data_IF_545829798809
#
_entry.id   IF_545829798809
#
_cell.length_a   1.000
_cell.length_b   1.000
_cell.length_c   1.000
_cell.angle_alpha   90.00
_cell.angle_beta   90.00
_cell.angle_gamma   90.00
#
_symmetry.space_group_name_H-M   'P 1'
#
loop_
_entity.id
_entity.type
_entity.pdbx_description
1 polymer ?
#
# COMPACT_ATOMS: atom_id res chain seq x y z
N UNK A 1 -18.50 11.00 -41.08
CA UNK A 1 -17.76 9.69 -40.76
C UNK A 1 -16.48 10.27 -39.61
N UNK A 2 -16.29 11.73 -39.60
CA UNK A 2 -15.04 11.93 -39.12
C UNK A 2 -15.92 12.21 -37.21
N UNK A 3 -17.14 12.52 -37.11
CA UNK A 3 -17.85 12.42 -35.85
C UNK A 3 -18.22 10.99 -35.35
N UNK A 4 -18.63 9.75 -35.69
CA UNK A 4 -18.18 8.67 -35.74
C UNK A 4 -17.46 7.96 -35.35
N UNK A 5 -16.13 8.41 -35.84
CA UNK A 5 -14.62 8.15 -35.61
C UNK A 5 -14.30 8.69 -34.03
N UNK A 6 -14.56 9.92 -34.21
CA UNK A 6 -14.62 10.50 -32.49
C UNK A 6 -15.38 9.97 -31.19
N UNK A 7 -16.35 9.43 -32.18
CA UNK A 7 -18.02 8.78 -30.86
C UNK A 7 -17.29 7.38 -30.10
N UNK A 8 -16.41 6.43 -31.52
CA UNK A 8 -16.04 5.36 -31.21
C UNK A 8 -14.44 4.95 -30.48
N UNK A 9 -13.78 6.13 -30.60
CA UNK A 9 -12.35 6.54 -29.85
C UNK A 9 -12.72 6.97 -28.73
N UNK A 10 -13.67 8.03 -28.34
CA UNK A 10 -13.84 7.98 -26.71
C UNK A 10 -14.43 6.78 -26.20
N UNK A 11 -15.24 5.94 -26.62
CA UNK A 11 -15.93 5.12 -26.11
C UNK A 11 -14.76 3.61 -25.85
N UNK A 12 -14.11 3.55 -26.53
CA UNK A 12 -12.74 2.79 -26.49
C UNK A 12 -11.80 3.15 -25.71
N UNK A 13 -12.03 4.32 -25.26
CA UNK A 13 -10.99 5.08 -24.28
C UNK A 13 -11.84 4.74 -22.79
N UNK A 14 -12.74 5.57 -22.52
CA UNK A 14 -13.78 4.86 -21.66
C UNK A 14 -14.15 3.37 -21.49
N UNK A 15 -13.64 2.75 -22.34
CA UNK A 15 -13.82 1.34 -21.81
C UNK A 15 -12.83 0.14 -21.29
N UNK A 16 -11.72 0.72 -21.67
CA UNK A 16 -9.89 1.10 -21.01
C UNK A 16 -10.13 1.19 -20.12
N UNK A 17 -10.34 2.02 -19.65
CA UNK A 17 -10.13 2.97 -18.55
C UNK A 17 -11.39 2.39 -17.66
N UNK A 18 -12.28 1.92 -17.60
CA UNK A 18 -13.56 1.52 -16.69
C UNK A 18 -12.62 -0.12 -16.38
N UNK A 19 -12.38 -0.94 -17.42
CA UNK A 19 -11.37 -2.17 -17.59
C UNK A 19 -10.30 -1.92 -16.14
N UNK A 20 -9.29 -0.90 -16.61
CA UNK A 20 -8.19 -0.82 -15.53
C UNK A 20 -8.41 -0.55 -14.97
N UNK A 21 -9.64 0.30 -14.12
CA UNK A 21 -9.64 0.58 -12.55
C UNK A 21 -10.17 -0.35 -12.19
N UNK A 22 -11.02 -1.22 -12.62
CA UNK A 22 -12.24 -2.06 -12.06
C UNK A 22 -11.17 -3.54 -11.68
N UNK A 23 -9.93 -3.61 -13.22
CA UNK A 23 -9.40 -4.18 -12.74
C UNK A 23 -7.97 -4.54 -11.33
N UNK A 24 -7.80 -2.54 -11.24
CA UNK A 24 -6.98 -2.53 -10.08
C UNK A 24 -7.45 -2.46 -8.86
N UNK A 25 -8.76 -2.08 -9.10
CA UNK A 25 -9.65 -2.10 -7.61
C UNK A 25 -9.72 -3.35 -7.27
N UNK A 26 -10.05 -4.53 -7.98
CA UNK A 26 -10.56 -5.86 -7.57
C UNK A 26 -9.09 -6.73 -7.15
N UNK A 27 -7.91 -6.19 -8.12
CA UNK A 27 -6.51 -6.35 -7.49
C UNK A 27 -6.20 -6.30 -6.05
N UNK A 28 -6.79 -4.90 -5.64
CA UNK A 28 -5.89 -4.29 -4.30
C UNK A 28 -6.78 -4.96 -3.61
N UNK A 29 -8.32 -5.52 -3.49
CA UNK A 29 -9.23 -6.15 -2.70
C UNK A 29 -8.80 -7.27 -2.25
N UNK A 30 -8.26 -8.16 -3.33
CA UNK A 30 -8.10 -9.92 -3.17
C UNK A 30 -6.80 -9.68 -2.94
N UNK A 31 -5.80 -8.98 -2.73
CA UNK A 31 -4.48 -8.94 -2.26
C UNK A 31 -4.49 -8.44 -0.61
N UNK A 32 -5.67 -7.53 -0.64
CA UNK A 32 -5.86 -7.28 0.98
C UNK A 32 -6.24 -8.21 1.88
N UNK A 33 -7.26 -8.84 1.17
CA UNK A 33 -8.41 -9.94 2.05
C UNK A 33 -7.28 -11.19 1.97
N UNK A 34 -6.45 -11.44 1.03
CA UNK A 34 -5.40 -12.51 1.35
C UNK A 34 -4.39 -12.07 1.81
N UNK A 35 -3.78 -11.08 2.19
CA UNK A 35 -2.37 -10.72 3.27
C UNK A 35 -3.02 -9.90 4.51
N UNK A 36 -4.27 -9.56 5.27
CA UNK A 36 -4.35 -8.40 5.75
C UNK A 36 -4.22 -9.43 7.11
N UNK A 37 -4.71 -10.75 7.61
CA UNK A 37 -4.16 -10.99 8.70
C UNK A 37 -2.80 -11.33 9.05
N UNK A 38 -1.90 -11.48 7.49
CA UNK A 38 -0.20 -11.79 7.87
C UNK A 38 0.39 -9.95 8.17
N UNK A 39 -0.42 -9.08 7.58
CA UNK A 39 -0.03 -7.87 7.78
C UNK A 39 -0.12 -7.67 9.29
N UNK A 40 -1.40 -7.75 9.83
CA UNK A 40 -1.99 -7.84 11.30
C UNK A 40 -0.85 -8.09 12.07
N UNK A 41 -0.73 -9.49 12.11
CA UNK A 41 0.44 -10.18 12.67
C UNK A 41 1.60 -9.59 12.63
N UNK A 42 2.48 -9.76 11.99
CA UNK A 42 3.57 -8.81 11.53
C UNK A 42 3.86 -7.55 12.58
N UNK A 43 2.82 -6.60 11.85
CA UNK A 43 2.77 -4.96 13.14
C UNK A 43 2.47 -5.34 14.08
N UNK A 44 1.58 -6.46 14.75
CA UNK A 44 1.60 -6.81 16.24
C UNK A 44 3.25 -7.05 16.79
N UNK A 45 4.04 -7.98 16.40
CA UNK A 45 5.26 -8.04 16.66
C UNK A 45 6.21 -7.61 16.62
N UNK A 46 6.42 -6.73 15.60
CA UNK A 46 7.17 -5.46 15.09
C UNK A 46 7.06 -4.27 16.27
N UNK A 47 5.80 -4.19 16.60
CA UNK A 47 5.20 -3.28 17.45
C UNK A 47 6.10 -3.69 18.89
N UNK A 48 5.72 -5.33 19.26
CA UNK A 48 6.13 -5.55 20.83
C UNK A 48 8.13 -5.50 20.94
N UNK A 49 8.34 -5.69 19.47
CA UNK A 49 9.96 -6.00 19.36
C UNK A 49 10.75 -4.59 19.60
N UNK A 50 9.78 -3.50 19.66
CA UNK A 50 10.66 -2.19 19.61
C UNK A 50 11.43 -1.40 20.41
N UNK A 51 12.49 -1.15 20.77
CA UNK A 51 13.14 -0.94 22.15
C UNK A 51 12.74 0.41 22.72
N UNK A 52 12.53 -0.06 24.56
CA UNK A 52 12.23 1.24 25.29
C UNK A 52 12.63 2.87 24.87
N UNK A 53 11.42 3.67 24.25
CA UNK A 53 12.14 5.39 23.95
C UNK A 53 11.73 5.11 22.45
N UNK A 54 11.21 4.32 21.77
CA UNK A 54 10.43 5.16 20.27
C UNK A 54 8.89 5.19 20.73
N UNK A 55 8.89 5.96 20.08
CA UNK A 55 7.00 6.50 20.51
C UNK A 55 6.02 5.08 20.46
N UNK A 56 5.37 5.76 21.45
CA UNK A 56 4.43 4.07 22.01
C UNK A 56 3.39 3.76 20.89
N UNK A 57 3.98 2.75 20.21
CA UNK A 57 3.21 1.69 19.41
C UNK A 57 2.30 1.02 20.23
N UNK A 58 0.99 0.91 20.12
CA UNK A 58 0.22 -0.05 20.75
C UNK A 58 -0.09 -1.18 20.11
N UNK A 59 0.70 -2.05 20.95
CA UNK A 59 0.69 -3.72 20.14
C UNK A 59 -1.10 -4.08 19.91
N UNK A 60 -1.57 -3.93 20.20
CA UNK A 60 -3.14 -4.40 20.42
C UNK A 60 -3.64 -3.45 19.27
N UNK A 61 -3.07 -2.35 18.80
CA UNK A 61 -3.81 -1.56 17.56
C UNK A 61 -4.26 -2.16 16.39
N UNK A 62 -3.59 -3.51 15.98
CA UNK A 62 -3.23 -3.76 15.19
C UNK A 62 -4.38 -4.95 14.92
N UNK A 63 -5.44 -4.83 14.67
CA UNK A 63 -6.53 -6.08 14.66
C UNK A 63 -6.97 -6.01 13.57
N UNK A 64 -7.58 -7.54 13.04
CA UNK A 64 -8.60 -7.53 11.87
C UNK A 64 -9.75 -6.15 11.34
N UNK A 65 -10.00 -5.48 12.40
CA UNK A 65 -10.75 -3.99 12.31
C UNK A 65 -9.81 -3.31 11.84
N UNK A 66 -8.70 -3.15 11.75
CA UNK A 66 -7.74 -2.30 10.75
C UNK A 66 -8.04 -1.96 9.52
N UNK A 67 -7.80 -0.95 9.36
CA UNK A 67 -8.09 -0.35 7.27
C UNK A 67 -6.82 -0.74 6.87
N UNK A 68 -7.02 -1.74 5.84
CA UNK A 68 -5.94 -1.97 5.15
C UNK A 68 -5.64 -1.39 3.44
N UNK A 69 -5.21 -1.15 2.83
CA UNK A 69 -4.67 -0.10 1.58
C UNK A 69 -4.02 -0.89 1.06
N UNK A 70 -4.05 -1.08 0.02
CA UNK A 70 -2.91 -2.30 -0.93
C UNK A 70 -2.12 -0.36 -1.26
N UNK A 71 -1.10 -0.77 -1.22
CA UNK A 71 -0.56 0.51 -1.99
C UNK A 71 0.87 -0.01 -3.03
N UNK A 72 1.51 0.41 -3.83
CA UNK A 72 2.55 0.66 -5.24
C UNK A 72 3.86 1.25 -4.09
N UNK A 73 4.46 0.50 -3.66
CA UNK A 73 5.79 1.23 -3.51
C UNK A 73 5.50 1.73 -1.56
N UNK A 74 7.01 2.52 -1.13
CA UNK A 74 6.85 2.91 0.04
C UNK A 74 7.11 3.88 -0.07
N UNK A 75 5.95 4.94 0.55
CA UNK A 75 5.88 6.53 0.31
C UNK A 75 7.20 7.23 1.27
N UNK A 76 7.37 6.42 2.24
CA UNK A 76 8.69 7.05 3.58
C UNK A 76 9.72 6.91 3.34
N UNK A 77 10.52 6.25 1.99
CA UNK A 77 11.81 6.00 1.32
C UNK A 77 12.01 7.08 0.67
N UNK A 78 12.85 8.40 0.85
CA UNK A 78 13.20 9.43 0.40
C UNK A 78 14.56 9.06 -1.14
N UNK A 79 13.85 8.48 -2.11
CA UNK A 79 14.70 8.41 -3.14
C UNK A 79 13.83 9.27 -4.20
N UNK A 80 14.55 9.82 -5.05
CA UNK A 80 13.93 10.43 -6.12
C UNK A 80 13.84 9.39 -7.67
N UNK A 81 12.53 9.80 -8.34
CA UNK A 81 11.97 9.09 -9.56
C UNK A 81 13.01 8.72 -10.17
N UNK A 82 14.20 9.84 -10.33
CA UNK A 82 15.51 9.52 -11.71
C UNK A 82 16.48 8.84 -10.86
N UNK A 83 16.13 8.30 -9.93
CA UNK A 83 17.70 7.54 -9.31
C UNK A 83 17.38 6.41 -9.78
N UNK A 84 17.21 5.76 -10.13
CA UNK A 84 17.00 4.23 -11.11
C UNK A 84 18.06 3.42 -10.19
N UNK A 85 19.69 4.06 -10.08
CA UNK A 85 20.42 3.03 -9.70
C UNK A 85 20.06 2.47 -8.31
N UNK A 86 19.84 3.41 -7.78
CA UNK A 86 19.12 3.14 -5.95
C UNK A 86 18.95 1.57 -5.36
N UNK A 87 19.29 1.21 -4.80
CA UNK A 87 19.20 -0.33 -4.25
C UNK A 87 17.69 -0.02 -3.75
N UNK A 88 17.49 1.34 -3.10
CA UNK A 88 15.92 1.13 -2.71
C UNK A 88 14.90 1.87 -3.63
N UNK A 89 14.88 1.70 -4.60
CA UNK A 89 14.08 2.60 -6.06
C UNK A 89 12.99 1.88 -5.98
N UNK A 90 13.55 0.11 -5.97
CA UNK A 90 12.19 -0.91 -6.33
C UNK A 90 11.00 -0.93 -5.15
N UNK A 91 12.09 -0.53 -4.00
CA UNK A 91 11.30 -0.40 -2.43
C UNK A 91 10.26 0.55 -2.46
N UNK A 92 11.07 2.03 -3.04
CA UNK A 92 10.21 3.08 -2.75
C UNK A 92 8.86 3.03 -4.52
N UNK A 93 8.90 2.12 -5.39
CA UNK A 93 8.20 2.64 -6.46
C UNK A 93 7.36 1.38 -7.02
N UNK A 94 8.02 -0.04 -6.52
CA UNK A 94 7.54 -0.79 -7.67
C UNK A 94 7.15 -1.97 -6.58
N UNK A 95 7.37 -1.91 -5.00
CA UNK A 95 6.97 -3.36 -4.38
C UNK A 95 5.96 -3.24 -3.71
N UNK A 96 4.89 -4.37 -3.70
CA UNK A 96 3.55 -3.82 -3.28
C UNK A 96 3.63 -4.04 -1.86
N UNK A 97 3.23 -3.23 -1.11
CA UNK A 97 3.17 -3.14 0.21
C UNK A 97 1.56 -2.61 0.75
N UNK A 98 1.19 -3.42 2.07
CA UNK A 98 -0.02 -2.80 2.64
C UNK A 98 0.06 -2.32 3.68
N UNK A 99 -0.86 -1.04 3.80
CA UNK A 99 -0.59 0.11 5.04
C UNK A 99 -2.12 -0.21 5.82
N UNK A 100 -1.49 -0.81 7.12
CA UNK A 100 -2.47 -0.66 7.59
C UNK A 100 -2.93 0.77 8.85
N UNK A 101 -3.67 0.94 8.79
CA UNK A 101 -4.25 2.50 9.60
C UNK A 101 -5.18 1.84 10.81
N UNK A 102 -4.33 1.90 12.01
CA UNK A 102 -5.09 1.80 13.43
C UNK A 102 -6.11 2.56 13.46
N UNK A 103 -7.38 2.43 14.33
CA UNK A 103 -8.20 3.48 14.69
C UNK A 103 -7.58 4.30 15.17
N UNK A 104 -6.84 4.64 15.87
CA UNK A 104 -6.02 5.79 17.06
C UNK A 104 -4.68 5.98 16.06
N UNK A 105 -4.89 6.48 14.73
CA UNK A 105 -4.40 7.03 13.85
C UNK A 105 -2.98 6.64 13.22
N UNK A 106 -2.63 5.78 14.20
CA UNK A 106 -0.81 4.61 13.74
C UNK A 106 -0.99 4.28 12.56
N UNK A 107 -0.15 4.12 11.66
CA UNK A 107 0.45 3.71 10.37
C UNK A 107 1.34 2.69 10.58
N UNK A 108 0.66 1.28 9.85
CA UNK A 108 1.94 0.39 9.62
C UNK A 108 2.24 -0.17 7.80
N UNK A 109 3.34 -0.16 7.35
CA UNK A 109 3.46 -0.97 5.91
C UNK A 109 3.98 -2.08 6.28
N UNK A 110 3.28 -3.24 5.31
CA UNK A 110 3.76 -4.26 5.51
C UNK A 110 4.66 -3.92 4.04
N UNK A 111 5.45 -4.87 3.66
CA UNK A 111 6.25 -5.39 2.38
C UNK A 111 5.78 -6.87 2.02
N UNK A 112 4.66 -6.95 1.51
CA UNK A 112 4.59 -8.09 1.05
C UNK A 112 5.26 -9.49 0.33
N UNK A 113 6.46 -8.39 -0.51
CA UNK A 113 7.40 -9.48 -1.14
C UNK A 113 8.60 -10.11 0.21
N UNK A 114 9.03 -8.81 1.09
CA UNK A 114 10.21 -9.45 2.19
C UNK A 114 9.26 -9.70 3.28
N UNK A 115 8.21 -9.64 2.90
CA UNK A 115 7.71 -10.33 4.82
C UNK A 115 8.31 -9.04 6.03
N UNK A 116 8.08 -8.07 5.27
CA UNK A 116 8.89 -6.90 6.31
C UNK A 116 7.92 -5.99 7.00
N UNK A 117 8.14 -5.27 8.19
CA UNK A 117 6.99 -4.21 8.66
C UNK A 117 7.77 -2.74 8.68
N UNK A 118 7.04 -1.55 8.16
CA UNK A 118 7.71 -0.27 8.34
C UNK A 118 6.47 0.49 9.03
N UNK A 119 6.82 0.86 10.70
CA UNK A 119 5.95 1.93 11.07
C UNK A 119 6.10 2.84 10.55
N UNK A 120 4.94 3.47 9.70
CA UNK A 120 4.56 5.19 9.20
C UNK A 120 4.71 5.87 10.26
N UNK A 121 5.21 7.31 10.50
CA UNK A 121 5.05 7.96 11.42
C UNK A 121 3.35 8.86 11.18
N UNK A 122 2.77 8.62 11.91
CA UNK A 122 1.40 9.42 12.00
C UNK A 122 1.60 10.22 10.72
N UNK A 123 0.62 10.65 10.04
CA UNK A 123 0.92 12.45 9.61
C UNK A 123 0.37 13.45 10.28
N UNK A 124 0.98 14.12 10.85
CA UNK A 124 0.60 15.73 11.40
C UNK A 124 -1.10 15.96 10.83
#
# INVERSE_FOLDING_TARGET
MRTILFGLALLAVAKVWYQDHTYRAAMSDAVVEAYRDRAAEACRRSAVKRAPGAREVNPNAWTTSTTAEAVMGNLDLNVAIWDTQNPLWDERFRDPHIVLTSQIGQRCAYDVRKGGTTLLASAR
#
